data_IF_709772112064
#
_entry.id   IF_709772112064
#
_cell.length_a   1.000
_cell.length_b   1.000
_cell.length_c   1.000
_cell.angle_alpha   90.00
_cell.angle_beta   90.00
_cell.angle_gamma   90.00
#
_symmetry.space_group_name_H-M   'P 1'
#
loop_
_entity.id
_entity.type
_entity.pdbx_description
1 polymer ?
#
# COMPACT_ATOMS: atom_id res chain seq x y z
N UNK A 1 -7.17 -17.60 10.29
CA UNK A 1 -8.31 -17.44 9.53
C UNK A 1 -9.60 -16.35 10.28
N UNK A 2 -9.22 -15.12 10.04
CA UNK A 2 -10.47 -14.40 10.51
C UNK A 2 -10.93 -14.15 9.56
N UNK A 3 -12.18 -13.75 9.14
CA UNK A 3 -13.00 -13.54 8.15
C UNK A 3 -12.96 -12.08 8.44
N UNK A 4 -12.98 -11.27 7.63
CA UNK A 4 -13.07 -9.54 7.10
C UNK A 4 -14.75 -9.39 7.06
N UNK A 5 -15.63 -9.04 7.90
CA UNK A 5 -16.96 -8.73 6.98
C UNK A 5 -17.13 -7.51 6.22
N UNK A 6 -16.73 -8.24 4.70
CA UNK A 6 -17.27 -7.46 3.56
C UNK A 6 -18.81 -6.62 3.65
N UNK A 7 -19.15 -5.34 3.25
CA UNK A 7 -20.19 -5.01 2.41
C UNK A 7 -19.99 -4.60 0.63
N UNK A 8 -21.01 -5.40 0.41
CA UNK A 8 -20.63 -5.02 -1.22
C UNK A 8 -21.96 -5.15 -1.61
N UNK A 9 -22.01 -3.49 -2.04
CA UNK A 9 -23.25 -3.23 -2.68
C UNK A 9 -23.36 -3.39 -3.90
N UNK A 10 -24.55 -3.67 -4.76
CA UNK A 10 -25.07 -3.33 -6.20
C UNK A 10 -26.01 -2.42 -6.55
N UNK A 11 -25.75 -1.52 -7.25
CA UNK A 11 -26.34 -0.42 -7.25
C UNK A 11 -26.78 0.05 -8.51
N UNK A 12 -28.08 -0.60 -9.25
CA UNK A 12 -28.31 -0.54 -10.50
C UNK A 12 -29.02 0.64 -10.94
N UNK A 13 -28.07 1.59 -11.90
CA UNK A 13 -29.12 2.95 -12.16
C UNK A 13 -29.74 2.53 -13.51
N UNK A 14 -30.97 3.01 -13.70
CA UNK A 14 -31.64 2.81 -14.85
C UNK A 14 -32.23 4.61 -15.02
N UNK A 15 -31.31 5.05 -16.42
CA UNK A 15 -31.28 6.69 -16.61
C UNK A 15 -32.25 6.60 -17.93
N UNK A 16 -33.33 7.01 -17.23
CA UNK A 16 -34.34 7.07 -18.60
C UNK A 16 -34.43 8.45 -19.38
N UNK A 17 -33.38 8.03 -20.00
CA UNK A 17 -33.81 9.39 -21.15
C UNK A 17 -33.32 8.55 -22.49
N UNK A 18 -34.38 8.51 -23.31
CA UNK A 18 -34.05 7.58 -24.70
C UNK A 18 -32.59 7.40 -25.11
N UNK A 19 -32.45 6.14 -25.79
CA UNK A 19 -31.56 5.04 -26.75
C UNK A 19 -30.07 5.40 -25.72
N UNK A 20 -29.34 5.02 -25.10
CA UNK A 20 -28.28 3.61 -25.05
C UNK A 20 -28.15 3.34 -23.40
N UNK A 21 -28.71 1.71 -23.45
CA UNK A 21 -28.42 1.17 -22.18
C UNK A 21 -26.91 0.20 -21.87
N UNK A 22 -26.76 1.73 -20.88
CA UNK A 22 -25.24 1.36 -20.70
C UNK A 22 -25.44 1.09 -19.39
N UNK A 23 -25.70 -0.74 -18.49
CA UNK A 23 -25.54 -0.49 -17.20
C UNK A 23 -24.32 -0.42 -16.91
N UNK A 24 -24.14 0.84 -15.85
CA UNK A 24 -22.97 0.68 -15.32
C UNK A 24 -23.30 0.57 -13.58
N UNK A 25 -22.52 -1.00 -13.89
CA UNK A 25 -22.55 -1.05 -12.38
C UNK A 25 -21.31 -0.99 -11.36
N UNK A 26 -22.14 -0.20 -10.31
CA UNK A 26 -21.36 0.48 -9.65
C UNK A 26 -20.86 -0.08 -8.09
N UNK A 27 -19.60 -0.92 -8.06
CA UNK A 27 -19.83 -1.67 -6.60
C UNK A 27 -18.86 -0.61 -5.98
N UNK A 28 -19.70 -0.48 -4.52
CA UNK A 28 -19.10 0.45 -3.64
C UNK A 28 -19.05 -0.43 -2.43
N UNK A 29 -17.65 -0.36 -2.23
CA UNK A 29 -16.72 -1.54 -1.15
C UNK A 29 -16.40 -0.83 0.06
N UNK A 30 -17.14 -0.92 0.76
CA UNK A 30 -16.96 -0.29 1.95
C UNK A 30 -16.28 -1.20 3.23
N UNK A 31 -15.10 -0.82 4.12
CA UNK A 31 -14.48 -1.55 5.43
C UNK A 31 -15.28 -1.40 6.34
N UNK A 32 -15.93 -1.99 7.09
CA UNK A 32 -16.48 -1.72 8.21
C UNK A 32 -15.67 -1.64 9.86
N UNK A 33 -15.54 -0.73 10.63
CA UNK A 33 -15.13 -0.72 12.48
C UNK A 33 -16.32 -0.88 12.74
N UNK A 34 -16.53 -1.84 13.52
CA UNK A 34 -17.89 -1.38 15.07
C UNK A 34 -16.54 -0.53 16.04
N UNK A 35 -17.90 -0.26 16.97
CA UNK A 35 -17.16 0.28 18.28
C UNK A 35 -16.27 1.71 18.19
N UNK A 36 -16.53 2.43 16.96
CA UNK A 36 -15.66 3.92 16.69
C UNK A 36 -16.79 4.60 16.33
N UNK A 37 -16.65 6.09 16.56
CA UNK A 37 -16.78 7.18 15.67
C UNK A 37 -15.85 8.28 15.59
N UNK A 38 -16.15 8.83 14.52
CA UNK A 38 -15.60 10.04 13.92
C UNK A 38 -15.98 11.30 15.01
N UNK A 39 -14.67 11.67 15.80
CA UNK A 39 -14.90 12.84 17.13
C UNK A 39 -15.19 14.25 16.59
N UNK A 40 -13.94 14.36 15.78
CA UNK A 40 -13.49 16.11 15.06
C UNK A 40 -12.95 15.45 13.73
N UNK A 41 -12.43 16.76 12.86
CA UNK A 41 -11.40 16.72 11.94
C UNK A 41 -11.94 16.65 10.66
N UNK A 42 -13.03 15.61 10.72
CA UNK A 42 -13.42 15.32 8.94
C UNK A 42 -14.18 16.43 8.21
N UNK A 43 -14.28 16.46 7.23
CA UNK A 43 -14.83 17.66 6.18
C UNK A 43 -16.26 16.79 5.77
N UNK A 44 -17.44 17.19 6.87
CA UNK A 44 -18.93 16.03 7.36
C UNK A 44 -19.63 16.76 5.43
N UNK A 45 -20.19 15.81 4.72
CA UNK A 45 -20.35 16.48 3.81
C UNK A 45 -22.10 16.35 3.82
N UNK A 46 -22.65 15.14 4.82
CA UNK A 46 -23.84 15.12 5.03
C UNK A 46 -24.25 14.42 6.54
N UNK A 47 -25.49 14.83 7.08
CA UNK A 47 -25.41 14.22 8.40
C UNK A 47 -27.22 13.84 7.47
N UNK A 48 -27.79 12.68 8.27
CA UNK A 48 -28.92 12.02 8.08
C UNK A 48 -29.27 11.49 9.70
N UNK A 49 -30.71 11.73 10.51
CA UNK A 49 -31.22 11.30 11.50
C UNK A 49 -32.45 10.49 10.68
N UNK A 50 -32.48 8.88 10.66
CA UNK A 50 -33.39 8.01 11.11
C UNK A 50 -33.78 7.14 11.49
N UNK A 51 -35.09 6.85 11.01
CA UNK A 51 -35.54 5.59 12.50
C UNK A 51 -35.06 4.37 11.63
N UNK A 52 -34.38 3.46 12.33
CA UNK A 52 -33.56 1.98 11.66
C UNK A 52 -32.24 2.83 10.33
N UNK A 53 -32.09 3.42 10.89
CA UNK A 53 -30.31 3.41 10.50
C UNK A 53 -29.64 2.73 9.99
N UNK A 54 -29.03 1.73 9.17
CA UNK A 54 -27.96 1.15 9.37
C UNK A 54 -26.57 1.13 8.49
N UNK A 55 -25.80 0.76 9.33
CA UNK A 55 -24.14 0.87 8.17
C UNK A 55 -24.38 0.97 6.35
N UNK A 56 -25.48 -0.41 6.41
CA UNK A 56 -25.60 -0.51 4.42
C UNK A 56 -26.32 1.02 3.98
N UNK A 57 -27.65 1.25 4.69
CA UNK A 57 -28.17 2.25 4.37
C UNK A 57 -27.38 3.33 4.42
N UNK A 58 -26.58 3.78 5.62
CA UNK A 58 -25.31 5.10 5.67
C UNK A 58 -23.91 4.78 4.42
N UNK A 59 -23.78 3.50 4.12
CA UNK A 59 -22.78 3.69 2.53
C UNK A 59 -23.60 3.81 1.51
N UNK A 60 -25.24 3.40 0.79
CA UNK A 60 -25.80 4.56 0.13
C UNK A 60 -25.89 5.94 0.30
N UNK A 61 -26.22 6.58 1.18
CA UNK A 61 -26.19 8.25 1.56
C UNK A 61 -24.50 8.35 1.12
N UNK A 62 -23.55 7.77 1.60
CA UNK A 62 -22.57 7.91 1.53
C UNK A 62 -22.05 7.72 -0.31
N UNK A 63 -22.33 6.99 -0.77
CA UNK A 63 -22.48 6.91 -2.31
C UNK A 63 -20.93 6.94 -3.10
N UNK A 64 -20.92 7.67 -3.81
CA UNK A 64 -19.44 8.10 -4.19
C UNK A 64 -18.86 8.94 -3.98
N UNK A 65 -19.85 10.24 -3.76
CA UNK A 65 -19.20 11.46 -3.13
C UNK A 65 -18.59 11.33 -1.99
N UNK A 66 -18.63 10.42 -0.92
CA UNK A 66 -17.40 10.25 0.15
C UNK A 66 -16.73 9.15 0.20
N UNK A 67 -15.86 9.13 1.29
CA UNK A 67 -14.95 8.20 1.49
C UNK A 67 -15.32 7.20 2.84
N UNK A 68 -15.63 8.36 3.63
CA UNK A 68 -15.81 7.62 4.91
C UNK A 68 -17.76 7.80 5.87
N UNK A 69 -18.30 7.26 6.51
CA UNK A 69 -19.10 7.06 6.88
C UNK A 69 -19.10 7.10 8.77
N UNK A 70 -19.85 7.23 9.25
CA UNK A 70 -20.23 6.62 10.93
C UNK A 70 -21.49 6.36 10.70
N UNK A 71 -22.21 5.94 11.40
CA UNK A 71 -23.55 5.40 12.01
C UNK A 71 -23.90 4.97 12.93
N UNK A 72 -24.97 5.44 13.58
CA UNK A 72 -25.20 4.73 14.95
C UNK A 72 -26.57 3.89 14.29
N UNK A 73 -26.56 3.13 15.13
CA UNK A 73 -28.61 1.87 15.12
C UNK A 73 -29.14 2.30 16.40
N UNK A 74 -28.50 3.22 17.44
CA UNK A 74 -29.37 3.55 18.29
C UNK A 74 -29.76 5.22 18.23
N UNK A 75 -28.88 5.91 17.86
CA UNK A 75 -29.55 7.32 17.54
C UNK A 75 -29.95 7.35 16.31
N UNK A 76 -29.87 6.28 15.42
CA UNK A 76 -30.00 6.53 13.60
C UNK A 76 -29.38 7.49 12.61
N UNK A 77 -28.73 7.80 13.78
CA UNK A 77 -27.39 9.11 12.99
C UNK A 77 -26.62 8.27 11.76
N UNK A 78 -26.38 9.00 10.59
CA UNK A 78 -25.76 8.65 9.79
C UNK A 78 -25.11 10.10 9.69
N UNK A 79 -23.46 10.09 9.05
CA UNK A 79 -22.56 10.99 9.28
C UNK A 79 -21.43 10.68 8.23
N UNK A 80 -21.50 11.54 6.81
CA UNK A 80 -20.74 10.99 5.84
C UNK A 80 -19.63 12.08 5.71
N UNK A 81 -18.32 11.95 5.27
CA UNK A 81 -17.34 12.28 5.49
C UNK A 81 -16.51 12.53 4.11
N UNK A 82 -16.08 13.34 3.53
CA UNK A 82 -15.41 13.59 1.94
C UNK A 82 -13.91 12.73 2.20
N UNK A 83 -13.39 12.91 3.66
CA UNK A 83 -12.28 12.64 3.88
C UNK A 83 -12.15 11.00 3.96
N UNK A 84 -10.60 10.36 3.72
CA UNK A 84 -10.90 9.03 3.69
C UNK A 84 -10.20 9.03 5.37
N UNK A 85 -10.55 7.65 5.46
CA UNK A 85 -10.87 6.88 7.15
C UNK A 85 -9.06 6.71 7.27
N UNK A 86 -8.05 7.32 7.33
CA UNK A 86 -6.98 6.63 8.03
C UNK A 86 -7.11 6.88 9.72
N UNK A 87 -6.73 5.61 10.38
CA UNK A 87 -7.13 5.47 11.85
C UNK A 87 -6.07 6.91 12.70
N UNK A 88 -4.89 7.04 11.83
CA UNK A 88 -3.88 8.10 12.62
C UNK A 88 -3.65 9.64 11.53
N UNK A 89 -5.07 9.84 10.47
CA UNK A 89 -4.59 11.24 10.15
C UNK A 89 -5.49 12.26 11.29
N UNK A 90 -4.69 13.02 11.31
CA UNK A 90 -5.09 14.54 11.88
C UNK A 90 -6.85 15.17 11.33
N UNK A 91 -6.64 14.65 10.14
CA UNK A 91 -8.06 15.39 9.47
C UNK A 91 -9.11 14.15 10.09
N UNK A 92 -8.99 13.21 10.34
CA UNK A 92 -10.19 12.72 11.39
C UNK A 92 -9.89 12.13 12.76
N UNK A 93 -10.23 12.24 13.77
CA UNK A 93 -10.01 12.14 15.14
C UNK A 93 -11.32 11.21 15.21
N UNK A 94 -10.70 10.16 15.71
CA UNK A 94 -11.67 8.64 16.07
C UNK A 94 -11.82 8.65 17.50
N UNK A 95 -12.81 8.21 18.05
CA UNK A 95 -13.20 7.54 19.51
C UNK A 95 -13.63 6.27 19.41
N UNK A 96 -13.42 5.37 20.56
CA UNK A 96 -13.82 4.23 20.87
C UNK A 96 -15.80 4.71 21.57
N UNK A 97 -16.71 4.06 20.65
CA UNK A 97 -18.37 3.64 21.09
C UNK A 97 -18.96 2.82 20.88
N UNK A 98 -18.89 1.79 21.87
CA UNK A 98 -19.93 0.78 20.99
C UNK A 98 -20.91 0.72 20.25
N UNK A 99 -21.52 1.90 20.35
CA UNK A 99 -23.20 1.99 19.61
C UNK A 99 -23.06 2.64 18.01
N UNK A 100 -21.98 2.64 17.94
CA UNK A 100 -21.36 3.60 16.55
C UNK A 100 -20.30 2.50 15.16
N UNK A 101 -20.46 2.36 14.20
CA UNK A 101 -20.01 2.10 13.41
C UNK A 101 -19.49 2.53 12.14
N UNK A 102 -18.27 2.71 11.32
CA UNK A 102 -17.21 3.94 10.97
C UNK A 102 -17.27 2.71 9.04
N UNK A 103 -17.66 3.33 8.37
CA UNK A 103 -17.57 2.39 7.36
C UNK A 103 -16.19 3.16 6.41
N UNK A 104 -15.65 2.87 5.86
CA UNK A 104 -14.53 3.64 4.91
C UNK A 104 -14.08 2.78 3.42
N UNK A 105 -14.04 3.89 2.82
CA UNK A 105 -12.80 3.49 1.22
C UNK A 105 -11.70 3.36 1.43
N UNK A 106 -11.26 2.41 1.46
CA UNK A 106 -10.05 2.04 1.55
C UNK A 106 -9.17 1.08 0.60
N UNK A 107 -8.16 1.28 -0.14
CA UNK A 107 -7.32 0.24 -0.27
C UNK A 107 -6.73 -0.95 0.73
N UNK A 108 -7.37 -0.93 1.83
CA UNK A 108 -5.97 -1.90 2.99
C UNK A 108 -6.55 -2.76 2.50
N UNK A 109 -5.72 -3.75 2.67
CA UNK A 109 -5.29 -5.05 2.65
C UNK A 109 -5.65 -5.42 4.36
N UNK A 110 -6.89 -5.64 5.05
CA UNK A 110 -7.06 -4.99 6.60
C UNK A 110 -6.92 -4.21 6.98
N UNK A 111 -6.23 -4.36 8.21
CA UNK A 111 -5.57 -3.51 8.89
C UNK A 111 -4.49 -2.80 8.79
N UNK A 112 -3.63 -3.04 7.19
CA UNK A 112 -2.79 -2.35 6.76
C UNK A 112 -3.37 -1.08 6.17
N UNK A 113 -2.42 0.02 6.10
CA UNK A 113 -2.69 1.15 5.77
C UNK A 113 -1.45 1.46 4.03
N UNK A 114 -2.48 1.54 3.31
CA UNK A 114 -1.21 1.73 2.12
C UNK A 114 -0.41 3.33 2.16
N UNK A 115 1.42 3.63 2.44
CA UNK A 115 1.62 4.51 2.84
C UNK A 115 2.52 4.85 1.48
N UNK A 116 2.78 3.84 0.22
CA UNK A 116 3.51 4.08 -0.76
C UNK A 116 2.90 2.93 -1.94
N UNK A 117 2.79 3.05 -3.12
CA UNK A 117 2.70 1.81 -4.35
C UNK A 117 3.66 2.79 -5.76
N UNK A 118 4.62 1.73 -5.93
CA UNK A 118 5.30 2.44 -7.55
C UNK A 118 4.85 1.20 -8.54
N UNK A 119 4.84 1.82 -9.67
CA UNK A 119 4.26 1.23 -10.92
C UNK A 119 5.73 0.93 -11.44
N UNK A 120 6.17 -0.44 -12.12
CA UNK A 120 6.71 -0.31 -13.31
C UNK A 120 7.16 -0.01 -14.35
N UNK A 121 8.20 0.33 -15.03
CA UNK A 121 7.91 1.09 -16.62
C UNK A 121 7.48 2.49 -16.24
N UNK A 122 6.57 3.25 -15.83
CA UNK A 122 6.53 4.48 -15.99
C UNK A 122 7.32 5.78 -16.15
N UNK A 123 8.54 5.69 -16.20
CA UNK A 123 9.47 7.04 -16.59
C UNK A 123 9.77 7.44 -15.24
N UNK A 124 9.56 7.27 -13.49
CA UNK A 124 9.01 8.39 -12.83
C UNK A 124 10.17 7.61 -11.78
N UNK A 125 11.09 8.38 -11.31
CA UNK A 125 11.90 7.46 -10.09
C UNK A 125 10.46 7.27 -8.86
N UNK A 126 11.02 5.72 -8.39
CA UNK A 126 10.51 5.10 -6.71
C UNK A 126 10.99 6.57 -5.48
N UNK A 127 12.45 6.69 -5.61
CA UNK A 127 12.94 7.19 -4.62
C UNK A 127 12.80 8.55 -4.33
N UNK A 128 12.42 9.39 -5.69
CA UNK A 128 12.46 10.76 -5.57
C UNK A 128 11.01 10.90 -5.71
N UNK A 129 10.40 10.40 -5.58
CA UNK A 129 9.09 10.64 -5.11
C UNK A 129 8.51 10.39 -3.29
N UNK A 130 9.35 9.08 -3.01
CA UNK A 130 9.52 8.37 -1.62
C UNK A 130 9.84 9.29 -0.99
N UNK A 131 11.46 10.46 -1.16
CA UNK A 131 11.36 11.35 -0.27
C UNK A 131 10.44 13.11 -0.55
N UNK A 132 9.90 13.38 -1.54
CA UNK A 132 9.69 14.31 -1.97
C UNK A 132 8.45 14.72 -0.63
N UNK A 133 8.88 15.33 0.03
CA UNK A 133 7.67 15.86 1.04
C UNK A 133 6.63 17.14 0.26
N UNK A 134 6.69 17.22 -0.65
CA UNK A 134 5.96 18.31 -1.22
C UNK A 134 5.17 17.91 -1.96
N UNK A 135 4.93 16.31 -2.12
CA UNK A 135 4.18 15.73 -2.98
C UNK A 135 3.28 15.10 -1.53
N UNK A 136 1.74 15.00 -1.85
CA UNK A 136 1.16 14.26 -1.14
C UNK A 136 -0.30 13.96 -1.92
N UNK A 137 -0.47 12.69 -1.99
CA UNK A 137 -1.73 12.85 -3.11
C UNK A 137 -2.89 12.21 -2.13
N UNK A 138 -2.96 12.13 -1.28
CA UNK A 138 -4.13 11.45 -0.01
C UNK A 138 -4.75 12.72 0.64
N UNK A 139 -3.58 14.24 1.33
CA UNK A 139 -4.49 15.09 1.43
C UNK A 139 -5.56 16.13 0.73
N UNK A 140 -5.59 15.66 -0.58
CA UNK A 140 -6.39 16.09 -1.25
C UNK A 140 -6.55 14.74 -2.81
N UNK A 141 -7.43 13.66 -2.22
CA UNK A 141 -7.32 13.31 -3.72
C UNK A 141 -8.60 13.69 -4.56
N UNK A 142 -7.90 14.58 -5.22
CA UNK A 142 -8.85 15.28 -6.22
C UNK A 142 -9.70 13.98 -7.33
N UNK A 143 -10.36 13.72 -7.38
CA UNK A 143 -11.57 12.51 -8.23
C UNK A 143 -10.94 12.17 -9.38
N UNK A 144 -9.76 12.97 -9.73
CA UNK A 144 -8.53 13.00 -10.89
C UNK A 144 -7.80 11.55 -10.75
N UNK A 145 -6.86 10.76 -9.23
CA UNK A 145 -6.78 10.32 -9.23
C UNK A 145 -6.97 8.86 -10.25
N UNK A 146 -6.33 8.07 -10.47
CA UNK A 146 -6.14 7.22 -11.31
C UNK A 146 -6.55 5.83 -10.60
N UNK A 147 -7.77 5.37 -10.58
CA UNK A 147 -8.15 4.52 -9.77
C UNK A 147 -7.29 3.04 -9.80
N UNK A 148 -6.96 2.75 -11.16
CA UNK A 148 -5.56 1.96 -11.46
C UNK A 148 -4.90 1.80 -10.30
N UNK A 149 -3.81 3.34 -9.98
CA UNK A 149 -2.79 3.22 -9.31
C UNK A 149 -3.29 3.13 -7.87
N UNK A 150 -4.20 2.52 -7.23
CA UNK A 150 -4.53 2.33 -5.76
C UNK A 150 -5.02 0.51 -5.84
N UNK A 151 -5.01 0.00 -7.08
CA UNK A 151 -5.16 -1.16 -7.84
C UNK A 151 -4.04 -2.33 -7.24
N UNK A 152 -4.58 -3.39 -6.82
CA UNK A 152 -3.16 -4.89 -6.86
C UNK A 152 -3.65 -5.87 -7.79
N UNK A 153 -5.30 -5.58 -8.84
CA UNK A 153 -6.08 -6.83 -9.57
C UNK A 153 -5.71 -5.96 -10.75
N UNK A 154 -6.10 -4.59 -11.15
CA UNK A 154 -6.37 -4.11 -12.34
C UNK A 154 -5.31 -2.72 -12.24
N UNK A 155 -3.63 -2.62 -12.25
CA UNK A 155 -3.22 -1.66 -12.46
C UNK A 155 -2.35 -1.79 -13.68
N UNK A 156 -2.87 -2.05 -14.83
CA UNK A 156 -2.12 -1.91 -16.15
C UNK A 156 -2.01 -0.83 -16.97
N UNK A 157 -3.10 0.51 -16.34
CA UNK A 157 -3.63 1.67 -17.01
C UNK A 157 -3.19 2.29 -16.20
N UNK A 158 -2.64 2.09 -14.62
CA UNK A 158 -1.70 2.82 -13.97
C UNK A 158 -0.08 3.85 -14.59
N UNK A 159 -0.41 5.14 -14.47
CA UNK A 159 0.50 6.01 -15.39
C UNK A 159 1.22 6.42 -14.32
N UNK A 160 1.49 6.54 -12.65
CA UNK A 160 2.10 7.30 -11.55
C UNK A 160 2.17 6.58 -10.40
N UNK A 161 2.96 7.00 -9.65
CA UNK A 161 3.34 6.01 -8.16
C UNK A 161 2.25 6.82 -7.17
N UNK A 162 1.88 6.00 -6.49
CA UNK A 162 1.11 6.86 -5.11
C UNK A 162 1.94 7.29 -3.72
N UNK A 163 2.20 7.89 -3.24
CA UNK A 163 2.61 8.92 -2.19
C UNK A 163 1.70 9.10 -1.15
N UNK A 164 1.41 8.23 -0.02
CA UNK A 164 0.53 8.43 1.46
C UNK A 164 1.18 10.32 2.05
N UNK A 165 0.39 11.11 2.99
CA UNK A 165 0.54 11.56 4.02
C UNK A 165 1.50 10.93 5.46
N UNK A 166 1.36 9.51 5.25
CA UNK A 166 2.22 8.54 6.06
C UNK A 166 3.54 9.10 6.25
N UNK A 167 4.18 9.14 4.83
CA UNK A 167 4.94 9.08 4.81
C UNK A 167 6.05 10.66 5.05
N UNK A 168 5.30 11.54 5.20
CA UNK A 168 5.69 12.92 5.30
C UNK A 168 5.25 12.92 6.83
N UNK A 169 4.41 12.32 7.81
CA UNK A 169 4.30 11.70 9.44
C UNK A 169 4.15 10.76 9.77
N UNK A 170 5.94 10.04 9.81
CA UNK A 170 6.53 8.77 9.87
C UNK A 170 6.16 8.55 11.24
N UNK A 171 4.83 7.89 12.27
CA UNK A 171 4.66 8.36 13.71
C UNK A 171 4.23 7.11 14.02
N UNK A 172 3.78 6.72 15.17
CA UNK A 172 3.25 5.58 15.50
C UNK A 172 3.06 4.45 14.81
N UNK A 173 4.40 3.77 13.83
CA UNK A 173 4.44 2.59 13.31
C UNK A 173 4.77 1.29 14.04
N UNK A 174 3.82 0.37 14.16
CA UNK A 174 4.21 -1.26 14.80
C UNK A 174 4.92 -1.26 13.71
N UNK A 175 4.07 -1.76 12.86
CA UNK A 175 4.79 -2.62 11.62
C UNK A 175 4.78 -2.27 9.96
N UNK A 176 5.69 -2.56 9.41
CA UNK A 176 6.02 -1.72 7.87
C UNK A 176 5.83 -3.24 6.78
N UNK A 177 4.97 -2.90 6.09
CA UNK A 177 4.83 -4.52 4.54
C UNK A 177 5.38 -4.17 3.91
N UNK A 178 6.60 -4.81 2.83
CA UNK A 178 6.60 -4.50 1.62
C UNK A 178 6.22 -5.52 1.02
N UNK A 179 5.39 -5.42 0.01
CA UNK A 179 4.58 -6.08 -1.20
C UNK A 179 5.18 -5.84 -2.46
N UNK A 180 5.38 -7.21 -3.20
CA UNK A 180 5.54 -6.90 -4.53
C UNK A 180 4.36 -7.76 -5.25
N UNK A 181 4.01 -7.45 -6.08
CA UNK A 181 3.07 -8.12 -7.16
C UNK A 181 3.29 -8.21 -8.49
N UNK A 182 2.70 -9.44 -8.96
CA UNK A 182 2.86 -9.78 -10.28
C UNK A 182 1.67 -10.48 -11.22
N UNK A 183 1.28 -10.34 -12.22
CA UNK A 183 -0.10 -11.07 -12.82
C UNK A 183 -0.71 -10.68 -11.66
N UNK A 184 -1.34 -9.76 -11.21
CA UNK A 184 -2.44 -9.14 -9.93
C UNK A 184 -2.16 -10.41 -9.00
N UNK A 185 -1.39 -10.49 -8.41
CA UNK A 185 -0.87 -11.84 -7.51
C UNK A 185 -0.16 -11.24 -6.76
N UNK A 186 -0.18 -11.23 -5.54
CA UNK A 186 1.29 -10.93 -4.48
C UNK A 186 1.85 -11.92 -4.53
N UNK A 187 3.67 -11.97 -4.53
CA UNK A 187 4.84 -12.63 -4.94
C UNK A 187 5.43 -12.73 -4.11
N UNK A 188 5.40 -11.52 -3.17
CA UNK A 188 6.64 -11.61 -2.19
C UNK A 188 6.45 -10.41 -1.33
N UNK A 189 6.11 -10.74 -0.02
CA UNK A 189 6.35 -9.94 0.86
C UNK A 189 7.24 -9.99 2.41
N UNK A 190 7.58 -8.92 2.74
CA UNK A 190 8.33 -9.07 3.94
C UNK A 190 8.10 -7.90 4.86
N UNK A 191 7.78 -8.32 6.40
CA UNK A 191 7.25 -7.32 7.55
C UNK A 191 8.10 -7.11 7.97
N UNK A 192 8.27 -6.05 8.50
CA UNK A 192 9.47 -5.33 9.32
C UNK A 192 8.64 -4.76 10.81
N UNK A 193 9.28 -4.51 11.96
CA UNK A 193 9.29 -4.07 12.93
C UNK A 193 9.40 -2.45 12.38
N UNK A 194 8.37 -1.23 12.47
CA UNK A 194 8.07 -0.26 12.51
C UNK A 194 8.87 0.31 14.04
N UNK A 195 8.83 -0.15 14.41
CA UNK A 195 8.69 0.90 16.05
C UNK A 195 9.94 1.57 16.13
N UNK A 196 9.80 2.94 16.38
CA UNK A 196 11.05 3.83 16.79
C UNK A 196 11.93 3.62 15.20
N UNK A 197 10.95 3.44 14.25
CA UNK A 197 11.91 3.36 12.85
C UNK A 197 11.24 4.92 12.30
N UNK A 198 12.28 5.80 10.83
CA UNK A 198 11.98 6.91 10.11
C UNK A 198 11.67 6.16 9.24
N UNK A 199 11.13 6.42 8.00
CA UNK A 199 10.63 6.34 6.94
C UNK A 199 11.76 5.85 6.03
N UNK A 200 13.29 6.29 6.01
CA UNK A 200 14.19 5.92 5.85
C UNK A 200 15.05 4.34 6.73
N UNK A 201 14.92 4.13 7.94
CA UNK A 201 15.38 3.44 8.71
C UNK A 201 14.80 2.04 8.70
N UNK A 202 13.69 1.79 8.54
CA UNK A 202 12.71 0.46 8.77
C UNK A 202 12.71 -0.58 8.42
N UNK A 203 13.68 -0.57 7.03
CA UNK A 203 14.07 -1.80 5.85
C UNK A 203 15.39 -1.73 6.52
N UNK A 204 15.42 -2.66 7.23
CA UNK A 204 17.09 -3.74 7.74
C UNK A 204 16.15 -4.80 7.69
N UNK A 205 17.69 -6.04 8.16
CA UNK A 205 17.46 -7.05 8.59
C UNK A 205 16.94 -7.35 9.95
N UNK A 206 17.61 -6.39 10.82
CA UNK A 206 17.22 -6.26 12.07
C UNK A 206 16.27 -6.70 12.37
N UNK A 207 15.49 -5.63 11.55
CA UNK A 207 13.80 -4.99 11.79
C UNK A 207 12.87 -6.29 11.13
N UNK A 208 13.47 -7.27 10.10
CA UNK A 208 12.70 -8.44 9.62
C UNK A 208 11.87 -9.07 10.75
N UNK A 209 10.69 -9.24 10.87
CA UNK A 209 9.76 -10.30 10.89
C UNK A 209 9.35 -11.39 10.69
N UNK A 210 8.86 -11.39 9.41
CA UNK A 210 8.75 -12.07 8.76
C UNK A 210 9.04 -12.02 7.00
N UNK A 211 9.59 -12.86 6.56
CA UNK A 211 10.00 -12.86 4.96
C UNK A 211 10.01 -14.16 4.46
N UNK A 212 9.78 -14.22 2.49
CA UNK A 212 9.74 -15.78 2.57
C UNK A 212 11.29 -16.14 2.18
N UNK A 213 12.41 -15.37 2.60
CA UNK A 213 13.65 -16.13 2.99
C UNK A 213 14.26 -16.10 4.05
N UNK A 214 13.04 -16.09 4.93
CA UNK A 214 13.55 -16.38 6.40
C UNK A 214 13.66 -17.81 7.03
N UNK A 215 14.61 -18.33 7.17
CA UNK A 215 15.45 -17.90 8.24
C UNK A 215 16.53 -16.94 7.39
N UNK A 216 17.27 -17.74 6.34
CA UNK A 216 18.78 -17.11 5.96
C UNK A 216 19.06 -15.27 5.53
N UNK A 217 17.70 -14.33 5.53
CA UNK A 217 18.37 -12.99 4.99
C UNK A 217 18.22 -12.64 6.67
N UNK A 218 18.06 -13.35 7.75
CA UNK A 218 18.09 -12.57 8.89
C UNK A 218 19.71 -12.99 9.60
N UNK A 219 20.36 -13.88 9.43
CA UNK A 219 21.70 -14.41 9.28
C UNK A 219 22.81 -13.59 8.19
N UNK A 220 22.54 -12.85 7.03
CA UNK A 220 22.88 -12.12 6.33
C UNK A 220 23.52 -10.89 6.33
N UNK A 221 25.34 -11.09 6.41
CA UNK A 221 25.82 -10.53 7.10
C UNK A 221 26.53 -9.39 6.12
N UNK A 222 26.53 -9.54 4.52
CA UNK A 222 26.74 -9.12 3.79
C UNK A 222 25.97 -8.07 2.44
N UNK A 223 24.21 -8.26 3.15
CA UNK A 223 23.43 -7.63 2.83
C UNK A 223 23.48 -6.12 3.15
N UNK A 224 23.34 -5.06 2.40
CA UNK A 224 23.47 -3.82 2.39
C UNK A 224 22.08 -3.65 2.14
N UNK A 225 20.97 -3.40 3.33
CA UNK A 225 19.61 -2.77 3.18
C UNK A 225 19.69 -1.33 3.33
N UNK A 226 19.14 -1.09 2.19
CA UNK A 226 18.67 0.93 2.03
C UNK A 226 17.69 0.87 0.90
N UNK A 227 16.83 1.47 1.42
CA UNK A 227 15.64 2.69 0.58
C UNK A 227 16.20 3.41 -0.21
N UNK A 228 17.43 4.06 0.03
CA UNK A 228 18.26 4.99 -0.98
C UNK A 228 19.38 3.78 -1.91
N UNK A 229 19.76 2.93 -1.17
CA UNK A 229 20.26 2.18 -2.03
C UNK A 229 21.68 2.95 -2.82
N UNK A 230 22.12 2.46 -3.80
CA UNK A 230 23.38 3.18 -4.65
C UNK A 230 23.01 3.97 -5.91
N UNK A 231 22.82 5.04 -5.96
CA UNK A 231 22.79 6.31 -7.63
C UNK A 231 23.64 7.07 -7.49
N UNK A 232 23.97 6.94 -8.87
CA UNK A 232 25.48 7.25 -9.45
C UNK A 232 25.25 7.96 -10.78
N UNK A 233 26.29 7.84 -11.66
CA UNK A 233 26.77 7.98 -12.90
C UNK A 233 26.25 6.98 -13.90
N UNK A 234 26.65 5.64 -13.50
CA UNK A 234 26.07 4.55 -14.22
C UNK A 234 24.76 3.57 -13.51
N UNK A 235 24.30 3.56 -12.39
CA UNK A 235 23.89 2.96 -11.75
C UNK A 235 22.88 3.52 -10.93
N UNK A 236 21.58 3.55 -10.67
CA UNK A 236 20.95 3.91 -9.77
C UNK A 236 19.74 2.44 -9.22
N UNK A 237 19.89 1.71 -8.34
CA UNK A 237 19.85 0.64 -7.48
C UNK A 237 19.01 1.34 -6.22
N UNK A 238 17.69 1.26 -5.78
CA UNK A 238 16.91 1.36 -4.41
C UNK A 238 16.21 0.44 -3.84
N UNK A 239 15.87 0.20 -3.17
CA UNK A 239 15.43 -0.74 -1.88
C UNK A 239 15.90 -1.90 -2.10
N UNK A 240 17.20 -1.67 -1.86
CA UNK A 240 18.34 -2.99 -1.89
C UNK A 240 18.12 -3.56 -0.68
N UNK A 241 17.40 -4.84 -0.67
CA UNK A 241 18.21 -6.05 0.17
C UNK A 241 18.93 -7.12 -0.64
N UNK A 242 20.44 -6.65 -0.68
CA UNK A 242 21.25 -7.01 -1.70
C UNK A 242 23.04 -7.20 -1.36
N UNK A 243 23.39 -8.12 -1.83
CA UNK A 243 24.97 -8.27 -1.48
C UNK A 243 25.57 -7.12 -1.95
N UNK A 244 27.50 -7.50 -1.02
CA UNK A 244 28.31 -7.04 -1.84
C UNK A 244 28.77 -6.48 -3.31
N UNK A 245 28.93 -5.46 -3.94
CA UNK A 245 28.96 -4.97 -5.48
C UNK A 245 30.42 -5.67 -5.88
N UNK A 246 30.58 -7.20 -6.24
CA UNK A 246 32.00 -7.48 -7.04
C UNK A 246 31.83 -7.06 -8.38
N UNK A 247 30.50 -7.03 -9.05
CA UNK A 247 30.85 -6.74 -10.34
C UNK A 247 29.00 -8.31 -10.83
N UNK A 248 28.83 -7.09 -12.07
CA UNK A 248 27.20 -7.55 -12.55
C UNK A 248 27.63 -9.60 -12.51
N UNK A 249 28.52 -10.16 -12.60
CA UNK A 249 27.78 -11.79 -13.36
C UNK A 249 28.02 -12.22 -11.75
N UNK A 250 28.40 -11.55 -10.48
CA UNK A 250 28.40 -12.36 -9.17
C UNK A 250 26.97 -11.19 -8.32
N UNK A 251 26.63 -10.58 -8.59
CA UNK A 251 25.95 -9.78 -7.97
C UNK A 251 24.81 -10.63 -7.41
N UNK A 252 24.16 -10.39 -6.55
CA UNK A 252 23.38 -11.46 -5.77
C UNK A 252 22.29 -10.67 -5.16
N UNK A 253 21.29 -10.61 -5.27
CA UNK A 253 19.92 -10.32 -4.30
C UNK A 253 18.60 -11.34 -3.58
N UNK A 254 18.40 -10.53 -2.38
CA UNK A 254 16.53 -11.06 -2.48
C UNK A 254 15.66 -9.74 -3.10
N UNK A 255 16.37 -8.77 -3.00
CA UNK A 255 15.07 -7.64 -3.93
C UNK A 255 15.78 -6.43 -4.34
N UNK A 256 15.41 -5.87 -5.35
CA UNK A 256 15.93 -4.18 -5.60
C UNK A 256 14.85 -3.92 -6.59
N UNK A 257 15.42 -2.79 -6.49
CA UNK A 257 14.60 -1.49 -7.52
C UNK A 257 15.88 -0.96 -8.43
N UNK A 258 15.79 -1.32 -9.81
CA UNK A 258 16.39 -0.14 -10.62
C UNK A 258 15.45 1.00 -10.85
N UNK A 259 15.74 2.00 -11.11
CA UNK A 259 15.30 3.52 -10.79
C UNK A 259 15.51 3.83 -11.27
N UNK A 260 16.69 4.02 -12.87
CA UNK A 260 16.61 4.98 -13.53
C UNK A 260 17.06 3.95 -15.04
N UNK A 261 16.91 5.00 -16.12
CA UNK A 261 17.41 4.05 -17.52
C UNK A 261 19.09 4.12 -17.16
N UNK A 262 19.93 4.20 -16.30
CA UNK A 262 21.42 3.95 -15.90
C UNK A 262 21.09 2.79 -15.41
N UNK A 263 21.65 1.81 -16.18
CA UNK A 263 22.15 0.35 -15.72
C UNK A 263 23.18 -0.02 -16.40
N UNK A 264 24.63 -0.46 -16.01
CA UNK A 264 25.41 -0.61 -16.83
C UNK A 264 25.51 -1.83 -16.87
N UNK A 265 25.14 -2.94 -15.77
CA UNK A 265 25.04 -4.40 -15.84
C UNK A 265 23.97 -4.65 -16.95
N UNK A 266 22.67 -3.84 -17.36
CA UNK A 266 22.14 -4.65 -18.31
C UNK A 266 22.44 -3.88 -19.60
N UNK A 267 23.49 -2.44 -19.59
CA UNK A 267 23.77 -2.28 -21.16
C UNK A 267 25.02 -2.94 -21.61
N UNK A 268 25.70 -3.59 -20.44
CA UNK A 268 26.76 -4.58 -21.29
C UNK A 268 26.73 -5.81 -21.14
N UNK A 269 24.88 -6.26 -21.11
CA UNK A 269 24.78 -7.57 -21.63
C UNK A 269 24.94 -8.51 -20.45
N UNK A 270 25.92 -8.10 -19.70
CA UNK A 270 26.06 -9.23 -18.08
C UNK A 270 24.46 -9.33 -17.39
N UNK A 271 23.54 -9.16 -17.76
CA UNK A 271 22.23 -9.28 -16.91
C UNK A 271 21.60 -9.87 -18.16
N UNK A 272 21.11 -10.88 -18.57
CA UNK A 272 20.50 -11.22 -19.65
C UNK A 272 19.04 -11.75 -19.76
N UNK A 273 18.53 -11.09 -18.97
CA UNK A 273 16.63 -11.34 -18.87
C UNK A 273 16.36 -9.76 -17.94
N UNK A 274 15.36 -8.71 -19.19
CA UNK A 274 14.09 -9.39 -20.04
C UNK A 274 14.00 -8.38 -21.30
N UNK A 275 14.00 -8.67 -22.35
CA UNK A 275 13.26 -8.27 -23.40
C UNK A 275 14.10 -6.89 -24.11
N UNK A 276 14.76 -6.22 -23.28
CA UNK A 276 15.94 -5.13 -23.92
C UNK A 276 16.96 -4.27 -23.22
N UNK A 277 17.63 -3.61 -23.38
CA UNK A 277 17.99 -2.33 -22.40
C UNK A 277 17.02 -2.04 -21.82
N UNK A 278 17.02 -1.52 -20.34
CA UNK A 278 16.03 -0.85 -19.41
C UNK A 278 15.75 0.42 -20.16
N UNK A 279 14.25 0.33 -21.28
CA UNK A 279 13.88 1.43 -22.24
C UNK A 279 12.87 2.16 -21.28
N UNK A 280 12.65 1.36 -20.03
CA UNK A 280 11.89 2.15 -19.11
C UNK A 280 12.04 1.84 -17.69
N UNK A 281 12.17 2.50 -16.47
CA UNK A 281 11.73 2.08 -15.01
C UNK A 281 11.02 2.84 -14.32
N UNK A 282 10.62 2.64 -13.22
CA UNK A 282 11.31 1.77 -12.28
C UNK A 282 11.04 0.12 -12.49
N UNK A 283 11.84 -0.95 -12.28
CA UNK A 283 12.08 -2.00 -12.44
C UNK A 283 12.46 -2.94 -11.04
N UNK A 284 11.34 -3.79 -10.69
CA UNK A 284 11.60 -4.28 -9.23
C UNK A 284 11.99 -5.90 -9.49
N UNK A 285 13.14 -5.86 -8.80
CA UNK A 285 13.40 -7.83 -8.70
C UNK A 285 13.61 -8.03 -7.16
N UNK A 286 13.17 -9.73 -7.78
CA UNK A 286 13.38 -10.36 -6.69
C UNK A 286 13.64 -11.73 -6.61
N UNK A 287 14.04 -12.63 -5.49
CA UNK A 287 14.30 -13.81 -5.28
C UNK A 287 12.90 -14.18 -5.18
N UNK A 288 12.47 -15.19 -6.54
CA UNK A 288 11.10 -16.47 -6.00
C UNK A 288 11.79 -17.38 -5.23
N UNK A 289 12.69 -17.60 -4.93
CA UNK A 289 13.51 -18.90 -4.23
C UNK A 289 13.66 -18.22 -2.64
N UNK A 290 13.47 -19.22 -1.77
CA UNK A 290 13.90 -18.99 -0.26
C UNK A 290 15.38 -18.46 0.12
N UNK A 291 16.37 -18.45 -0.97
CA UNK A 291 17.57 -18.12 -0.84
C UNK A 291 17.82 -16.86 -1.97
N UNK A 292 18.90 -16.18 -2.15
CA UNK A 292 19.48 -15.09 -3.08
C UNK A 292 19.21 -15.56 -4.27
N UNK A 293 19.02 -14.67 -5.53
CA UNK A 293 18.71 -14.57 -6.62
C UNK A 293 19.97 -13.56 -7.27
N UNK A 294 20.20 -14.01 -9.02
CA UNK A 294 21.32 -12.99 -10.02
C UNK A 294 20.14 -12.83 -10.79
N UNK A 295 20.30 -11.96 -11.58
CA UNK A 295 20.40 -11.48 -12.51
C UNK A 295 21.46 -12.07 -13.91
N UNK A 296 22.38 -12.03 -13.80
CA UNK A 296 23.58 -13.03 -14.43
C UNK A 296 23.10 -14.63 -14.40
N UNK A 297 23.31 -14.71 -15.64
CA UNK A 297 23.70 -16.29 -15.95
C UNK A 297 25.26 -16.66 -14.97
N UNK A 298 24.40 -17.72 -13.48
CA UNK A 298 25.51 -18.21 -12.81
C UNK A 298 25.01 -19.21 -12.38
N UNK A 299 26.41 -19.91 -12.19
CA UNK A 299 26.00 -21.27 -11.63
C UNK A 299 25.72 -21.47 -9.99
N UNK A 300 25.73 -20.30 -9.33
CA UNK A 300 25.94 -20.01 -8.09
C UNK A 300 24.49 -19.50 -7.51
N UNK A 301 23.28 -18.75 -7.97
CA UNK A 301 22.18 -18.71 -7.75
C UNK A 301 21.24 -18.81 -8.82
N UNK A 302 19.83 -18.82 -8.40
CA UNK A 302 19.02 -19.32 -9.54
C UNK A 302 18.91 -17.85 -10.22
N UNK A 303 17.67 -17.34 -11.29
CA UNK A 303 17.03 -16.35 -11.57
C UNK A 303 16.66 -16.03 -11.20
N UNK A 304 16.69 -14.40 -10.89
CA UNK A 304 15.58 -13.53 -10.44
C UNK A 304 13.88 -13.32 -11.20
N UNK A 305 13.37 -13.05 -10.81
CA UNK A 305 11.87 -12.58 -11.67
C UNK A 305 11.84 -11.02 -11.13
N UNK A 306 10.91 -10.86 -12.22
CA UNK A 306 10.67 -8.84 -11.57
C UNK A 306 8.98 -8.98 -11.28
N UNK A 307 8.57 -7.95 -11.07
CA UNK A 307 6.93 -7.65 -10.56
C UNK A 307 6.72 -6.18 -11.31
N UNK A 308 5.96 -6.05 -11.53
CA UNK A 308 4.68 -5.01 -11.73
C UNK A 308 4.69 -3.89 -10.67
N UNK A 309 4.16 -4.09 -9.44
CA UNK A 309 3.54 -3.33 -8.35
C UNK A 309 4.97 -3.48 -7.04
N UNK A 310 5.05 -2.28 -6.55
CA UNK A 310 5.78 -2.10 -5.10
C UNK A 310 5.22 -1.76 -4.50
N UNK A 311 4.73 -2.41 -3.16
CA UNK A 311 3.93 -1.32 -2.23
C UNK A 311 4.62 -1.41 -0.80
N UNK A 312 4.38 -0.54 -0.08
CA UNK A 312 4.70 -0.27 1.30
C UNK A 312 3.50 -0.03 2.08
N UNK A 313 3.24 -0.64 3.10
CA UNK A 313 1.64 -0.67 3.88
C UNK A 313 2.44 -0.66 5.11
N UNK A 314 1.72 0.17 6.11
CA UNK A 314 2.12 0.41 7.40
C UNK A 314 0.90 0.06 8.30
N UNK A 315 0.83 -0.56 9.53
CA UNK A 315 0.23 -1.17 10.71
C UNK A 315 0.87 -0.27 11.69
N UNK A 316 -0.32 0.75 12.31
CA UNK A 316 0.67 1.75 13.72
C UNK A 316 -0.29 1.07 14.59
N UNK A 317 0.27 1.30 15.99
CA UNK A 317 0.55 0.76 17.05
C UNK A 317 -0.65 1.57 17.82
N UNK A 318 -1.42 1.12 18.62
CA UNK A 318 -2.32 1.36 19.48
C UNK A 318 -1.62 1.69 20.39
N UNK A 319 -2.27 3.22 20.93
CA UNK A 319 -1.58 4.03 21.82
C UNK A 319 -2.72 3.32 23.02
N UNK A 320 -2.17 3.00 24.55
CA UNK A 320 -2.91 2.43 25.46
C UNK A 320 -3.81 3.17 25.90
N UNK A 321 -4.11 4.58 25.64
CA UNK A 321 -5.54 5.14 26.32
C UNK A 321 -6.24 4.85 24.89
N UNK A 322 -6.30 4.35 23.81
CA UNK A 322 -7.10 4.32 22.42
C UNK A 322 -7.25 3.02 22.06
N UNK A 323 -6.58 1.92 22.77
CA UNK A 323 -6.93 0.64 22.45
C UNK A 323 -7.64 -0.27 23.66
N UNK A 324 -7.93 0.29 24.97
CA UNK A 324 -8.42 0.03 26.20
C UNK A 324 -9.89 -0.50 25.95
N UNK A 325 -10.49 -0.51 24.69
CA UNK A 325 -11.94 -1.18 24.64
C UNK A 325 -11.12 -2.35 23.86
N UNK A 326 -10.31 -3.32 23.14
CA UNK A 326 -10.45 -4.27 22.53
C UNK A 326 -10.07 -5.67 23.02
N UNK A 327 -10.05 -5.48 24.31
CA UNK A 327 -10.13 -6.87 24.57
C UNK A 327 -11.16 -7.57 26.14
N UNK A 328 -12.43 -7.25 25.19
CA UNK A 328 -13.36 -7.74 25.64
C UNK A 328 -13.50 -9.19 25.00
N UNK A 329 -12.85 -10.08 26.25
CA UNK A 329 -13.20 -11.86 26.48
C UNK A 329 -14.61 -11.62 26.01
N UNK A 330 -14.87 -13.07 24.81
CA UNK A 330 -15.81 -13.61 24.22
C UNK A 330 -16.12 -14.61 25.62
N UNK A 331 -17.46 -14.20 26.09
CA UNK A 331 -18.35 -15.29 26.82
C UNK A 331 -19.24 -15.14 25.80
#
# INVERSE_FOLDING_TARGET
>A
MHAGRYLTLCVTVLISTFLISATSNFHMNFNLKRNLRVLSGGTKINQVTRNGMTPSLCAVFCGISCHTFHSSHTTGVCSTFSDRFYIYDQGLMVTSDPQWVIGYKSPLMDDWALAFRAQKEINASVYDLWINESWKLDNTVTSTFPKACLDFVNYESCDRHFRSWILSKWENIKEVRLSLFKSNSEVVYVVFNGTGSTKLSWFTPARIIASPWSPKILDETLTVPSIKGTCGVAVCRRFNLYGPYENCKFDWFYMFTVDSSKEICMKRGSWPIVGNVVKSYPMFFYSKTSDRASLASNNVYPYAESADVLAVWVKFACSADNCAGITGQLD
#
